data_IF_018146117373
#
_entry.id   IF_018146117373
#
_cell.length_a   1.000
_cell.length_b   1.000
_cell.length_c   1.000
_cell.angle_alpha   90.00
_cell.angle_beta   90.00
_cell.angle_gamma   90.00
#
_symmetry.space_group_name_H-M   'P 1'
#
loop_
_entity.id
_entity.type
_entity.pdbx_description
1 polymer ?
#
# COMPACT_ATOMS: atom_id res chain seq x y z
N UNK A 1 -15.99 -12.65 -2.45
CA UNK A 1 -17.46 -11.68 -1.79
C UNK A 1 -18.95 -13.38 -1.79
N UNK A 2 -19.10 -13.88 -2.04
CA UNK A 2 -19.65 -15.59 -2.30
C UNK A 2 -20.16 -15.65 -0.35
N UNK A 3 -19.30 -15.16 0.51
CA UNK A 3 -19.68 -15.64 1.43
C UNK A 3 -20.77 -14.67 2.38
N UNK A 4 -20.89 -13.75 1.32
CA UNK A 4 -21.60 -12.33 2.03
C UNK A 4 -22.97 -12.36 1.42
N UNK A 5 -23.13 -12.73 0.38
CA UNK A 5 -24.49 -13.36 -0.45
C UNK A 5 -24.80 -11.73 -1.63
N UNK A 6 -25.67 -11.82 -1.68
CA UNK A 6 -26.11 -10.63 -3.10
C UNK A 6 -25.87 -9.31 -2.07
N UNK A 7 -25.67 -8.32 -2.97
CA UNK A 7 -25.77 -6.92 -2.36
C UNK A 7 -27.05 -6.60 -2.34
N UNK A 8 -27.57 -6.22 -1.23
CA UNK A 8 -28.84 -5.65 -1.21
C UNK A 8 -29.42 -4.61 -0.48
N UNK A 9 -28.14 -3.68 -0.79
CA UNK A 9 -28.16 -1.97 -0.50
C UNK A 9 -27.63 -1.06 0.73
N UNK A 10 -27.76 -0.09 0.75
CA UNK A 10 -26.89 0.26 1.76
C UNK A 10 -27.38 -0.02 3.09
N UNK A 11 -27.19 0.48 4.46
CA UNK A 11 -28.21 0.35 5.70
C UNK A 11 -27.97 2.25 5.59
N UNK A 12 -29.26 3.06 5.01
CA UNK A 12 -28.93 4.26 5.18
C UNK A 12 -28.89 4.65 6.71
N UNK A 13 -29.28 4.11 8.26
CA UNK A 13 -29.48 4.46 9.71
C UNK A 13 -27.24 3.81 9.55
N UNK A 14 -26.41 4.81 9.96
CA UNK A 14 -25.51 5.05 10.35
C UNK A 14 -24.33 4.80 9.38
N UNK A 15 -24.99 5.67 7.76
CA UNK A 15 -23.64 6.29 7.01
C UNK A 15 -23.80 7.24 7.03
N UNK A 16 -22.24 7.91 7.24
CA UNK A 16 -21.85 8.97 6.91
C UNK A 16 -21.05 8.98 5.85
N UNK A 17 -21.30 10.38 5.28
CA UNK A 17 -21.26 10.88 4.40
C UNK A 17 -20.34 12.55 4.14
N UNK A 18 -18.69 12.59 3.57
CA UNK A 18 -18.61 13.63 3.52
C UNK A 18 -18.28 14.55 1.78
N UNK A 19 -17.94 15.40 1.90
CA UNK A 19 -18.22 15.98 0.37
C UNK A 19 -17.35 17.18 0.66
N UNK A 20 -15.92 17.60 0.27
CA UNK A 20 -14.60 18.17 0.40
C UNK A 20 -14.42 18.14 -1.01
N UNK A 21 -13.83 20.33 -1.02
CA UNK A 21 -12.83 20.77 -2.29
C UNK A 21 -11.96 21.20 -1.10
N UNK A 22 -10.74 20.94 -2.06
CA UNK A 22 -9.59 21.69 -1.56
C UNK A 22 -8.31 21.44 -2.86
N UNK A 23 -7.80 22.54 -3.38
CA UNK A 23 -6.94 22.76 -3.89
C UNK A 23 -7.05 22.37 -5.32
N UNK A 24 -8.52 22.60 -6.11
CA UNK A 24 -9.38 21.92 -7.28
C UNK A 24 -9.39 20.59 -7.19
N UNK A 25 -9.46 19.72 -6.06
CA UNK A 25 -9.85 18.48 -5.87
C UNK A 25 -10.67 18.00 -5.26
N UNK A 26 -12.21 17.95 -5.45
CA UNK A 26 -13.06 17.16 -5.18
C UNK A 26 -12.97 15.72 -3.66
N UNK A 27 -13.11 15.47 -2.30
CA UNK A 27 -12.88 13.93 -2.38
C UNK A 27 -14.18 13.97 -1.42
N UNK A 28 -14.26 12.60 -1.82
CA UNK A 28 -15.98 12.32 -1.13
C UNK A 28 -15.74 11.01 -0.65
N UNK A 29 -15.97 10.77 0.99
CA UNK A 29 -15.77 9.80 1.85
C UNK A 29 -17.59 9.22 2.02
N UNK A 30 -17.54 8.14 2.02
CA UNK A 30 -18.72 7.07 1.94
C UNK A 30 -18.32 6.14 3.36
N UNK A 31 -19.00 6.05 4.68
CA UNK A 31 -18.32 5.33 5.73
C UNK A 31 -19.78 4.77 6.24
N UNK A 32 -20.22 3.45 6.45
CA UNK A 32 -21.19 2.88 6.89
C UNK A 32 -21.60 1.71 6.76
N UNK A 33 -22.63 0.90 7.11
CA UNK A 33 -22.53 -0.34 7.02
C UNK A 33 -23.61 -1.05 5.39
N UNK A 34 -23.07 -1.89 4.69
CA UNK A 34 -23.16 -2.50 3.43
C UNK A 34 -23.55 -3.72 3.66
N UNK A 35 -25.52 -3.67 3.19
CA UNK A 35 -26.26 -4.99 3.56
C UNK A 35 -25.86 -5.91 2.38
N UNK A 36 -25.59 -7.58 3.13
CA UNK A 36 -25.63 -8.36 2.28
C UNK A 36 -26.44 -9.52 2.75
N UNK A 37 -26.92 -9.89 1.66
CA UNK A 37 -27.95 -11.25 2.22
C UNK A 37 -27.78 -12.00 3.33
N UNK A 38 -26.16 -12.31 3.45
CA UNK A 38 -25.56 -13.05 4.63
C UNK A 38 -25.38 -12.31 5.82
N UNK A 39 -24.67 -11.08 5.18
CA UNK A 39 -24.24 -10.14 6.55
C UNK A 39 -23.99 -8.32 6.21
N UNK A 40 -24.01 -8.05 7.26
CA UNK A 40 -23.55 -6.02 7.33
C UNK A 40 -22.11 -6.17 7.26
N UNK A 41 -21.84 -5.08 6.45
CA UNK A 41 -20.19 -5.01 6.41
C UNK A 41 -19.91 -3.87 6.56
N UNK A 42 -19.02 -3.23 7.19
CA UNK A 42 -18.62 -1.83 8.03
C UNK A 42 -17.48 -1.76 6.70
N UNK A 43 -18.06 -0.60 5.67
CA UNK A 43 -17.15 -0.50 4.79
C UNK A 43 -16.73 1.07 4.55
N UNK A 44 -15.59 1.80 4.13
CA UNK A 44 -15.13 3.16 3.98
C UNK A 44 -15.49 3.09 2.20
N UNK A 45 -15.32 4.21 1.76
CA UNK A 45 -15.32 4.58 0.31
C UNK A 45 -14.76 6.16 0.56
N UNK A 46 -13.82 5.85 -0.50
CA UNK A 46 -12.83 7.31 -0.39
C UNK A 46 -13.16 7.24 -2.13
N UNK A 47 -13.81 8.73 -2.73
CA UNK A 47 -13.67 9.18 -4.35
C UNK A 47 -12.72 10.38 -4.15
N UNK A 48 -12.18 10.69 -5.46
CA UNK A 48 -11.15 12.04 -5.81
C UNK A 48 -11.85 12.02 -7.18
N UNK A 49 -12.25 13.17 -6.85
CA UNK A 49 -12.77 14.11 -8.75
C UNK A 49 -13.68 12.73 -9.08
N UNK A 50 -15.11 12.27 -8.40
CA UNK A 50 -15.67 11.25 -8.41
C UNK A 50 -15.31 9.99 -8.78
N UNK A 51 -13.92 9.48 -8.80
CA UNK A 51 -12.70 8.15 -9.39
C UNK A 51 -12.86 7.10 -7.87
N UNK A 52 -13.44 6.50 -7.73
CA UNK A 52 -12.98 5.53 -6.53
C UNK A 52 -11.68 5.23 -6.20
N UNK A 53 -11.16 5.95 -5.40
CA UNK A 53 -9.82 6.42 -4.65
C UNK A 53 -9.01 5.88 -3.29
N UNK A 54 -9.96 4.98 -2.90
CA UNK A 54 -9.82 3.93 -1.58
C UNK A 54 -11.34 3.12 -1.47
N UNK A 55 -11.45 1.86 -0.80
CA UNK A 55 -12.33 1.43 -0.36
C UNK A 55 -11.57 0.31 1.06
N UNK A 56 -12.10 0.45 2.05
CA UNK A 56 -11.94 0.37 2.95
C UNK A 56 -12.78 -1.12 3.40
N UNK A 57 -12.84 -2.64 3.56
CA UNK A 57 -13.63 -3.00 4.37
C UNK A 57 -12.87 -3.51 5.79
N UNK A 58 -13.49 -3.20 6.68
CA UNK A 58 -13.51 -3.51 8.00
C UNK A 58 -13.35 -5.00 8.53
N UNK A 59 -14.00 -5.35 7.64
CA UNK A 59 -14.25 -6.81 7.99
C UNK A 59 -13.04 -7.71 7.55
N UNK A 60 -12.14 -8.26 7.87
CA UNK A 60 -10.59 -8.10 7.58
C UNK A 60 -10.99 -9.53 7.04
N UNK A 61 -12.19 -10.65 7.08
CA UNK A 61 -11.93 -11.73 6.71
C UNK A 61 -12.52 -11.71 5.08
N UNK A 62 -13.56 -10.52 4.78
CA UNK A 62 -14.07 -9.77 3.61
C UNK A 62 -13.02 -9.98 2.77
N UNK A 63 -12.42 -8.64 3.38
CA UNK A 63 -11.39 -8.10 2.87
C UNK A 63 -9.99 -8.98 2.42
N UNK A 64 -9.88 -9.78 2.79
CA UNK A 64 -8.72 -11.30 2.65
C UNK A 64 -10.11 -12.15 1.21
N UNK A 65 -10.90 -12.63 1.38
CA UNK A 65 -11.85 -12.87 0.20
C UNK A 65 -11.55 -12.26 -0.49
N UNK A 66 -11.89 -10.95 -0.95
CA UNK A 66 -11.85 -10.47 -2.00
C UNK A 66 -10.32 -9.92 -3.08
N UNK A 67 -9.50 -10.43 -1.52
CA UNK A 67 -8.15 -9.81 -2.57
C UNK A 67 -7.74 -11.61 -3.17
N UNK A 68 -8.02 -12.16 -2.64
CA UNK A 68 -7.83 -13.69 -3.05
C UNK A 68 -8.49 -13.80 -3.75
N UNK A 69 -10.13 -13.71 -4.01
CA UNK A 69 -10.83 -13.53 -5.54
C UNK A 69 -10.28 -12.74 -6.72
N UNK A 70 -9.49 -11.55 -6.18
CA UNK A 70 -9.39 -10.66 -7.33
C UNK A 70 -7.81 -10.98 -7.60
N UNK A 71 -6.94 -11.53 -6.95
CA UNK A 71 -5.73 -11.76 -7.30
C UNK A 71 -4.81 -10.57 -7.84
N UNK A 72 -5.31 -9.85 -7.88
CA UNK A 72 -5.35 -8.13 -9.14
C UNK A 72 -5.28 -7.15 -8.16
N UNK A 73 -4.35 -6.28 -7.52
CA UNK A 73 -4.53 -5.14 -7.33
C UNK A 73 -4.86 -4.49 -8.45
N UNK A 74 -6.11 -3.62 -8.45
CA UNK A 74 -6.67 -2.95 -9.45
C UNK A 74 -5.66 -2.25 -10.40
N UNK A 75 -5.43 -1.51 -11.51
CA UNK A 75 -4.22 -1.38 -12.06
C UNK A 75 -4.27 0.08 -11.97
N UNK A 76 -5.62 0.81 -11.11
CA UNK A 76 -5.64 2.61 -10.74
C UNK A 76 -5.22 2.27 -8.89
N UNK A 77 -5.14 1.20 -8.40
CA UNK A 77 -4.78 1.22 -7.06
C UNK A 77 -3.25 0.91 -6.74
N UNK A 78 -2.76 0.29 -8.40
CA UNK A 78 -1.28 -0.17 -8.20
C UNK A 78 -0.25 0.94 -8.05
N UNK A 79 -0.84 2.16 -9.24
CA UNK A 79 -0.01 3.54 -8.80
C UNK A 79 0.03 4.14 -8.04
N UNK A 80 -1.01 3.86 -6.68
CA UNK A 80 -0.74 4.73 -5.56
C UNK A 80 -0.04 3.99 -4.70
N UNK A 81 0.25 2.45 -4.59
CA UNK A 81 0.96 2.10 -4.29
C UNK A 81 2.60 2.08 -4.57
N UNK A 82 2.84 1.75 -6.15
CA UNK A 82 3.89 2.68 -6.56
C UNK A 82 4.65 4.13 -5.51
N UNK A 83 3.44 4.81 -6.05
CA UNK A 83 4.27 6.33 -5.61
C UNK A 83 5.08 6.03 -3.61
N UNK A 84 3.62 5.54 -3.45
CA UNK A 84 4.12 5.23 -2.15
C UNK A 84 5.49 4.66 -1.75
N UNK A 85 5.52 3.38 -2.39
CA UNK A 85 7.23 2.60 -2.86
C UNK A 85 8.13 3.25 -3.25
N UNK A 86 7.74 4.13 -4.36
CA UNK A 86 8.72 5.62 -4.26
C UNK A 86 9.67 6.61 -3.49
N UNK A 87 8.15 7.19 -2.56
CA UNK A 87 8.34 8.17 -1.46
C UNK A 87 9.16 7.52 0.01
N UNK A 88 9.09 6.04 -0.27
CA UNK A 88 9.92 5.21 0.86
C UNK A 88 11.50 5.29 0.29
N UNK A 89 11.68 4.94 -1.03
CA UNK A 89 12.84 4.86 -1.58
C UNK A 89 13.43 6.28 -1.36
N UNK A 90 13.17 7.06 -2.11
CA UNK A 90 13.37 8.37 -1.96
C UNK A 90 13.95 9.18 -0.83
N UNK A 91 13.08 8.76 0.32
CA UNK A 91 13.26 9.14 1.52
C UNK A 91 14.47 8.78 2.38
N UNK A 92 14.62 7.03 1.95
CA UNK A 92 15.31 6.04 2.53
C UNK A 92 16.68 6.21 2.61
N UNK A 93 17.08 6.45 1.05
CA UNK A 93 18.49 6.70 0.15
C UNK A 93 18.68 8.01 0.05
N UNK A 94 17.87 9.00 0.08
CA UNK A 94 18.31 10.37 0.02
C UNK A 94 19.19 11.10 1.42
N UNK A 95 19.58 10.69 2.14
CA UNK A 95 19.44 11.10 3.66
C UNK A 95 18.13 11.40 4.43
N UNK A 96 17.25 11.11 4.39
CA UNK A 96 15.62 11.19 5.19
C UNK A 96 15.59 9.77 5.47
N UNK A 97 16.28 9.04 6.12
CA UNK A 97 15.96 7.68 6.95
C UNK A 97 14.74 7.95 7.70
N UNK A 98 14.29 8.79 8.56
CA UNK A 98 13.52 9.22 9.36
C UNK A 98 12.51 9.08 8.77
N UNK A 99 12.28 10.06 7.74
CA UNK A 99 10.53 9.75 7.20
C UNK A 99 10.24 8.78 6.59
N UNK A 100 11.39 7.50 5.60
CA UNK A 100 11.11 6.02 5.30
C UNK A 100 10.83 5.69 6.13
N UNK A 101 10.84 5.63 7.55
CA UNK A 101 10.97 4.90 8.74
C UNK A 101 9.00 4.96 8.31
N UNK A 102 8.90 6.53 8.79
CA UNK A 102 7.71 6.91 9.18
C UNK A 102 6.53 6.15 8.09
N UNK A 103 6.85 6.11 7.22
CA UNK A 103 6.36 5.38 5.68
C UNK A 103 5.70 4.18 5.97
N UNK A 104 6.53 3.41 6.87
CA UNK A 104 6.36 2.16 7.37
C UNK A 104 5.12 1.70 8.68
N UNK A 105 4.42 0.52 8.47
CA UNK A 105 3.42 -0.10 9.24
C UNK A 105 4.17 0.12 10.93
N UNK A 106 3.29 0.66 11.46
CA UNK A 106 3.73 0.51 13.11
C UNK A 106 4.27 -0.51 14.08
N UNK A 107 3.36 -1.96 13.55
CA UNK A 107 3.98 -3.19 14.01
C UNK A 107 5.19 -3.10 13.55
N UNK A 108 5.87 -3.19 11.83
CA UNK A 108 6.76 -2.95 11.95
C UNK A 108 8.04 -1.87 12.50
N UNK A 109 7.86 -0.82 12.38
CA UNK A 109 8.32 0.39 13.53
C UNK A 109 8.36 -0.25 14.46
N UNK A 110 7.82 -0.62 15.80
CA UNK A 110 7.42 -1.60 16.95
C UNK A 110 8.59 -2.53 16.78
N UNK A 111 8.46 -3.52 16.29
CA UNK A 111 9.48 -5.01 16.02
C UNK A 111 10.63 -4.66 15.84
N UNK A 112 11.42 -3.35 15.07
CA UNK A 112 12.62 -3.33 14.69
C UNK A 112 13.27 -2.36 15.08
N UNK A 113 12.31 -1.42 15.56
CA UNK A 113 12.51 0.11 16.17
C UNK A 113 13.45 0.88 14.94
N UNK A 114 13.56 2.06 15.62
CA UNK A 114 13.97 2.91 14.24
C UNK A 114 15.08 3.11 13.89
N UNK A 115 16.40 2.82 14.48
CA UNK A 115 17.62 2.75 14.49
C UNK A 115 18.15 1.70 13.48
N UNK A 116 17.76 0.47 13.82
CA UNK A 116 18.27 -0.23 12.39
C UNK A 116 17.51 -0.24 11.24
N UNK A 117 16.35 0.33 11.03
CA UNK A 117 15.69 0.64 10.08
C UNK A 117 16.67 1.80 9.10
N UNK A 118 17.20 3.08 9.90
CA UNK A 118 17.40 3.99 9.77
C UNK A 118 19.04 3.70 9.14
N UNK A 119 20.00 2.82 9.75
CA UNK A 119 21.12 2.32 9.74
C UNK A 119 21.47 1.45 8.49
N UNK A 120 20.55 0.57 8.41
CA UNK A 120 20.23 -0.10 6.99
C UNK A 120 20.14 0.53 6.18
N UNK A 121 18.89 1.64 6.24
CA UNK A 121 19.25 2.47 4.75
C UNK A 121 20.60 3.28 4.54
N UNK A 122 20.78 3.80 5.59
CA UNK A 122 22.16 4.59 5.44
C UNK A 122 23.24 3.90 5.05
N UNK A 123 23.25 2.44 6.03
CA UNK A 123 24.51 1.93 5.29
C UNK A 123 24.29 1.33 3.44
N UNK A 124 23.73 1.45 2.62
CA UNK A 124 22.70 1.43 1.50
C UNK A 124 23.55 3.04 0.64
N UNK A 125 22.48 4.02 1.36
CA UNK A 125 23.20 5.51 0.56
C UNK A 125 24.65 5.57 0.46
N UNK A 126 25.34 4.88 1.87
CA UNK A 126 26.92 5.41 2.48
C UNK A 126 27.86 4.77 1.34
N UNK A 127 27.38 3.53 0.94
CA UNK A 127 27.96 3.04 0.21
C UNK A 127 28.02 2.84 -1.48
N UNK A 128 26.67 3.41 -1.86
CA UNK A 128 26.39 3.28 -3.30
C UNK A 128 25.85 5.08 -3.79
N UNK A 129 26.19 6.43 -3.25
CA UNK A 129 25.78 7.34 -2.79
C UNK A 129 24.16 7.46 -2.78
N UNK A 130 24.14 8.31 -2.92
CA UNK A 130 22.28 8.99 -2.78
C UNK A 130 21.49 8.60 -3.77
N UNK A 131 20.39 7.92 -3.94
CA UNK A 131 19.50 7.73 -4.89
C UNK A 131 19.24 8.54 -6.23
N UNK A 132 19.36 8.21 -7.00
CA UNK A 132 18.97 9.18 -8.18
C UNK A 132 18.20 9.09 -9.27
N UNK A 133 17.80 7.59 -9.00
CA UNK A 133 16.39 7.63 -10.28
C UNK A 133 15.98 5.84 -9.47
N UNK A 134 15.01 5.95 -9.84
CA UNK A 134 13.73 4.88 -8.82
C UNK A 134 12.88 4.52 -10.39
N UNK A 135 12.70 3.54 -10.84
CA UNK A 135 11.76 2.62 -12.07
C UNK A 135 11.18 1.71 -11.44
N UNK A 136 9.47 1.77 -11.12
CA UNK A 136 8.75 0.74 -10.88
C UNK A 136 9.20 -0.09 -12.10
N UNK A 137 8.92 -1.96 -12.11
CA UNK A 137 9.13 -2.72 -12.76
C UNK A 137 8.01 -3.49 -13.22
N UNK A 138 7.58 -3.90 -12.13
CA UNK A 138 6.13 -4.99 -11.42
C UNK A 138 5.56 -5.29 -10.46
N UNK A 139 4.94 -5.59 -9.89
CA UNK A 139 4.37 -6.47 -8.91
C UNK A 139 3.51 -7.27 -9.19
N UNK A 140 3.85 -8.79 -7.90
CA UNK A 140 2.92 -9.96 -7.97
C UNK A 140 2.79 -10.09 -6.44
N UNK A 141 2.14 -11.10 -6.14
CA UNK A 141 1.89 -11.66 -4.75
C UNK A 141 2.68 -12.09 -4.49
N UNK A 142 3.22 -11.87 -3.44
CA UNK A 142 4.54 -12.68 -2.09
C UNK A 142 3.99 -14.05 -2.71
N UNK A 143 2.71 -14.66 -1.97
CA UNK A 143 2.77 -16.34 -2.40
C UNK A 143 1.41 -16.29 -2.71
N UNK A 144 0.81 -17.32 -3.31
CA UNK A 144 -0.63 -17.74 -3.77
C UNK A 144 -1.55 -17.44 -2.61
N UNK A 145 -2.78 -16.95 -2.81
CA UNK A 145 -3.55 -16.68 -1.52
C UNK A 145 -3.11 -15.74 -0.18
N UNK A 146 -1.72 -14.89 -0.48
CA UNK A 146 -1.49 -13.83 0.36
C UNK A 146 -1.60 -12.70 -0.01
N UNK A 147 -2.38 -12.21 1.36
CA UNK A 147 -2.37 -10.84 1.36
C UNK A 147 -1.60 -9.78 1.25
N UNK A 148 -0.33 -10.02 0.87
CA UNK A 148 0.82 -9.74 0.54
C UNK A 148 0.99 -9.42 -0.82
N UNK A 149 2.20 -8.45 -0.75
CA UNK A 149 2.27 -8.40 -2.53
C UNK A 149 3.34 -7.22 -2.48
N UNK A 150 4.72 -8.24 -3.26
CA UNK A 150 6.11 -7.89 -4.10
C UNK A 150 5.84 -6.34 -4.67
N UNK A 151 6.23 -5.79 -4.62
CA UNK A 151 6.58 -4.35 -5.52
C UNK A 151 8.21 -4.20 -5.95
N UNK A 152 8.65 -4.71 -7.41
CA UNK A 152 10.14 -4.35 -7.70
C UNK A 152 9.91 -3.30 -8.17
N UNK A 153 11.04 -2.74 -8.25
CA UNK A 153 12.13 -1.35 -8.50
C UNK A 153 13.90 -1.99 -8.88
N UNK A 154 14.14 -0.57 -9.85
CA UNK A 154 15.60 -1.00 -10.28
C UNK A 154 15.94 0.32 -9.72
N UNK A 155 17.03 0.64 -8.93
CA UNK A 155 17.16 1.28 -8.05
C UNK A 155 18.95 2.23 -8.73
N UNK A 156 19.04 3.82 -9.65
CA UNK A 156 20.06 4.16 -9.93
C UNK A 156 20.68 4.59 -8.24
N UNK A 157 22.04 4.31 -8.35
CA UNK A 157 22.75 5.19 -7.74
C UNK A 157 24.08 5.97 -8.57
N UNK A 158 24.86 6.14 -7.84
CA UNK A 158 26.47 7.36 -8.68
C UNK A 158 27.11 5.76 -8.68
N UNK A 159 27.46 5.23 -7.68
CA UNK A 159 28.15 4.30 -7.72
C UNK A 159 27.84 2.72 -8.42
N UNK A 160 26.20 2.57 -8.55
CA UNK A 160 25.35 1.34 -9.06
C UNK A 160 24.49 1.77 -9.80
N UNK A 161 24.14 0.82 -10.81
CA UNK A 161 22.92 1.24 -11.56
C UNK A 161 22.26 -0.08 -11.67
N UNK A 162 21.12 -0.11 -11.95
CA UNK A 162 19.80 -0.88 -12.31
C UNK A 162 20.00 -1.79 -11.01
N UNK A 163 20.18 -1.46 -9.50
CA UNK A 163 20.20 -2.48 -8.36
C UNK A 163 18.58 -2.87 -8.32
N UNK A 164 18.41 -4.09 -7.81
CA UNK A 164 17.16 -4.77 -7.88
C UNK A 164 16.99 -4.69 -6.07
N UNK A 165 15.58 -3.84 -6.51
CA UNK A 165 14.60 -3.44 -4.59
C UNK A 165 13.70 -4.44 -4.77
N UNK A 166 13.30 -4.45 -3.83
CA UNK A 166 11.36 -4.11 -3.66
C UNK A 166 11.19 -4.18 -2.41
N UNK A 167 9.70 -3.65 -2.49
CA UNK A 167 8.91 -3.10 -1.25
C UNK A 167 7.88 -4.09 -0.79
N UNK A 168 7.51 -4.66 0.04
CA UNK A 168 6.52 -6.45 0.39
C UNK A 168 5.14 -4.86 1.14
N UNK A 169 4.59 -5.00 0.48
CA UNK A 169 2.78 -4.33 0.73
C UNK A 169 1.99 -5.44 1.56
N UNK A 170 1.71 -5.15 2.83
CA UNK A 170 0.31 -6.01 2.92
C UNK A 170 -0.89 -5.22 3.04
N UNK A 171 -2.18 -5.92 2.36
CA UNK A 171 -3.29 -5.07 2.42
C UNK A 171 -4.88 -5.62 3.34
N UNK A 172 -4.24 -5.34 4.43
CA UNK A 172 -5.00 -5.49 5.45
C UNK A 172 -6.20 -4.79 5.35
N UNK A 173 -7.21 -5.17 4.55
CA UNK A 173 -8.29 -3.94 4.64
C UNK A 173 -7.86 -2.60 3.04
N UNK A 174 -6.85 -3.37 2.33
CA UNK A 174 -6.30 -2.80 1.12
C UNK A 174 -5.69 -1.54 1.53
N UNK A 175 -5.55 -1.27 2.86
CA UNK A 175 -4.63 0.06 3.46
C UNK A 175 -3.59 0.00 2.40
N UNK A 176 -2.49 -0.84 2.33
CA UNK A 176 -1.18 -1.15 1.56
C UNK A 176 0.17 -0.52 2.77
N UNK A 177 0.11 -1.48 3.23
CA UNK A 177 0.81 -1.01 4.89
C UNK A 177 2.20 -1.57 3.98
N UNK A 178 3.49 -0.53 4.14
CA UNK A 178 4.45 -1.33 4.05
C UNK A 178 5.12 -1.86 5.55
N UNK A 179 5.50 -3.24 4.94
CA UNK A 179 5.84 -3.94 6.25
C UNK A 179 7.57 -5.01 5.72
N UNK A 180 7.71 -4.52 4.57
CA UNK A 180 9.21 -5.28 4.65
C UNK A 180 9.46 -4.14 3.19
N UNK A 181 10.90 -4.30 3.34
CA UNK A 181 11.86 -3.93 1.91
C UNK A 181 13.22 -4.80 1.53
N UNK A 182 13.83 -4.73 0.75
CA UNK A 182 15.11 -5.36 0.74
C UNK A 182 15.79 -4.69 -1.04
N UNK A 183 17.09 -4.41 -0.69
CA UNK A 183 17.73 -3.61 -1.43
C UNK A 183 19.64 -4.22 -1.25
N UNK A 184 19.88 -4.98 -1.93
CA UNK A 184 19.52 -5.06 -3.49
C UNK A 184 18.56 -6.40 -2.93
N UNK A 185 17.64 -6.80 -3.39
CA UNK A 185 16.79 -7.63 -3.55
C UNK A 185 17.14 -9.12 -4.56
N UNK A 186 16.59 -10.59 -3.86
CA UNK A 186 17.19 -11.72 -4.20
C UNK A 186 15.85 -12.20 -4.93
N UNK A 187 14.48 -11.36 -4.87
CA UNK A 187 13.37 -11.78 -5.41
C UNK A 187 13.17 -11.38 -7.02
N UNK A 188 12.69 -12.14 -7.72
CA UNK A 188 12.56 -12.06 -9.12
C UNK A 188 11.26 -11.26 -9.36
N UNK A 189 11.36 -10.47 -10.16
CA UNK A 189 10.32 -9.11 -10.92
C UNK A 189 9.25 -10.53 -11.35
#
# INVERSE_FOLDING_TARGET
LKECGNFDGLNMNGMSFSDKTSNGKRTQDYSGNFRFAKKEIAMEMNFLNGLLFGFLVKDTAVAQAALKEANVIPAGAEKRYVKKAEEFWQAGLSGNEAAAFALMNEAVQKQFGRESIVEMLKNVSDKNGKVVAIKFLSSRPKEPDSNKSLFFFSLDFPEAKDVPAHITFEFVGLKGHLVGFSVPSDEKP
#
